data_IF_529706468986
#
_entry.id   IF_529706468986
#
_cell.length_a   1.000
_cell.length_b   1.000
_cell.length_c   1.000
_cell.angle_alpha   90.00
_cell.angle_beta   90.00
_cell.angle_gamma   90.00
#
_symmetry.space_group_name_H-M   'P 1'
#
loop_
_entity.id
_entity.type
_entity.pdbx_description
1 polymer ?
#
# COMPACT_ATOMS: atom_id res chain seq x y z
N UNK A 1 -18.49 -13.28 23.39
CA UNK A 1 -17.82 -14.07 23.01
C UNK A 1 -16.70 -13.36 21.72
N UNK A 2 -14.95 -13.57 22.74
CA UNK A 2 -13.84 -13.34 21.54
C UNK A 2 -13.64 -13.83 20.30
N UNK A 3 -13.88 -12.96 19.44
CA UNK A 3 -13.31 -13.64 17.56
C UNK A 3 -12.13 -14.11 18.31
N UNK A 4 -11.98 -15.33 17.51
CA UNK A 4 -10.69 -16.47 17.87
C UNK A 4 -9.86 -15.78 16.72
N UNK A 5 -8.51 -14.83 16.63
CA UNK A 5 -7.82 -14.02 16.13
C UNK A 5 -6.63 -15.40 15.47
N UNK A 6 -7.02 -15.90 13.98
CA UNK A 6 -6.14 -16.77 13.33
C UNK A 6 -4.93 -15.86 13.11
N UNK A 7 -3.44 -16.51 13.44
CA UNK A 7 -1.92 -15.66 12.98
C UNK A 7 -2.01 -16.13 11.38
N UNK A 8 -1.66 -15.90 10.39
CA UNK A 8 -1.71 -15.91 8.95
C UNK A 8 -0.13 -15.84 8.83
N UNK A 9 0.10 -14.45 9.33
CA UNK A 9 1.91 -14.53 9.08
C UNK A 9 2.62 -13.44 10.46
N UNK A 10 3.40 -13.66 10.77
CA UNK A 10 4.46 -13.61 12.19
C UNK A 10 5.22 -12.66 11.25
N UNK A 11 5.74 -11.86 12.09
CA UNK A 11 6.56 -10.65 12.17
C UNK A 11 7.73 -10.88 10.88
N UNK A 12 8.97 -12.53 11.18
CA UNK A 12 9.38 -12.50 10.17
C UNK A 12 9.10 -13.02 8.84
N UNK A 13 8.26 -13.71 8.59
CA UNK A 13 7.43 -13.55 7.35
C UNK A 13 6.77 -12.32 6.76
N UNK A 14 6.16 -11.60 7.62
CA UNK A 14 5.89 -10.26 6.95
C UNK A 14 7.06 -9.25 6.69
N UNK A 15 8.21 -9.42 7.38
CA UNK A 15 9.56 -8.62 6.76
C UNK A 15 9.93 -9.58 5.70
N UNK A 16 10.21 -10.62 5.23
CA UNK A 16 10.48 -11.24 4.04
C UNK A 16 9.49 -10.84 2.96
N UNK A 17 8.13 -10.50 3.01
CA UNK A 17 7.38 -10.55 2.15
C UNK A 17 7.53 -8.80 1.65
N UNK A 18 7.65 -8.10 2.41
CA UNK A 18 7.87 -6.54 2.36
C UNK A 18 9.50 -6.42 1.83
N UNK A 19 10.49 -7.11 2.34
CA UNK A 19 11.47 -7.12 1.81
C UNK A 19 11.76 -7.99 -0.21
N UNK A 20 10.75 -8.69 -0.31
CA UNK A 20 10.68 -9.41 -1.85
C UNK A 20 10.13 -8.48 -2.71
N UNK A 21 8.68 -7.49 -1.62
CA UNK A 21 8.25 -6.17 -2.55
C UNK A 21 9.06 -5.47 -2.91
N UNK A 22 10.24 -4.90 -1.96
CA UNK A 22 11.17 -3.98 -2.12
C UNK A 22 11.88 -3.90 -3.77
N UNK A 23 12.31 -5.53 -3.84
CA UNK A 23 13.07 -5.86 -5.26
C UNK A 23 12.24 -5.71 -6.25
N UNK A 24 10.87 -6.61 -6.18
CA UNK A 24 10.12 -6.39 -7.07
C UNK A 24 9.60 -4.49 -7.89
N UNK A 25 10.06 -4.08 -6.91
CA UNK A 25 9.62 -2.83 -7.12
C UNK A 25 10.55 -1.85 -7.85
N UNK A 26 11.55 -2.17 -7.21
CA UNK A 26 13.29 -1.89 -7.87
C UNK A 26 13.35 -2.05 -9.69
N UNK A 27 13.14 -3.93 -9.76
CA UNK A 27 13.24 -4.25 -10.93
C UNK A 27 12.39 -3.61 -11.63
N UNK A 28 11.20 -3.11 -11.41
CA UNK A 28 9.97 -2.37 -12.29
C UNK A 28 10.36 -0.86 -12.28
N UNK A 29 11.23 -0.47 -11.72
CA UNK A 29 11.76 0.98 -11.73
C UNK A 29 12.99 0.96 -11.37
N UNK A 30 13.90 0.49 -12.10
CA UNK A 30 15.35 0.66 -12.33
C UNK A 30 15.80 1.72 -12.52
N UNK A 31 15.11 2.10 -13.73
CA UNK A 31 15.68 3.02 -14.72
C UNK A 31 15.19 4.87 -13.81
N UNK A 32 13.95 4.57 -13.26
CA UNK A 32 13.68 5.76 -12.47
C UNK A 32 15.20 6.23 -11.37
N UNK A 33 14.70 7.43 -10.86
CA UNK A 33 15.70 8.25 -10.26
C UNK A 33 15.14 8.42 -8.54
N UNK A 34 13.67 8.73 -8.58
CA UNK A 34 12.86 8.78 -7.88
C UNK A 34 11.57 8.56 -8.10
N UNK A 35 11.36 7.63 -6.60
CA UNK A 35 9.67 6.55 -6.87
C UNK A 35 9.17 7.57 -5.37
N UNK A 36 7.61 8.07 -5.95
CA UNK A 36 7.10 8.68 -4.52
C UNK A 36 6.41 7.25 -4.27
N UNK A 37 6.40 7.11 -3.07
CA UNK A 37 5.36 6.17 -2.33
C UNK A 37 4.38 6.88 -0.94
N UNK A 38 3.09 6.64 -1.32
CA UNK A 38 2.01 6.96 -1.36
C UNK A 38 1.10 6.17 -0.46
N UNK A 39 1.17 6.05 0.77
CA UNK A 39 0.56 5.23 1.83
C UNK A 39 -0.33 5.76 2.31
N UNK A 40 -1.47 5.00 2.46
CA UNK A 40 -2.85 5.67 2.80
C UNK A 40 -2.85 5.48 4.51
N UNK A 41 -3.24 6.74 5.00
CA UNK A 41 -3.00 6.95 6.46
C UNK A 41 -3.54 5.63 7.18
N UNK A 42 -2.88 5.57 8.09
CA UNK A 42 -2.86 4.37 9.00
C UNK A 42 -1.96 3.21 8.73
N UNK A 43 -2.42 1.83 8.42
CA UNK A 43 -1.60 0.50 8.22
C UNK A 43 -0.59 0.97 6.96
N UNK A 44 -1.76 1.24 5.90
CA UNK A 44 -1.10 1.49 4.68
C UNK A 44 0.26 2.31 4.41
N UNK A 45 -0.01 3.52 5.59
CA UNK A 45 1.47 4.63 5.63
C UNK A 45 2.32 3.68 6.38
N UNK A 46 2.21 3.27 7.15
CA UNK A 46 3.20 2.44 8.11
C UNK A 46 3.97 1.35 7.15
N UNK A 47 3.02 0.37 6.25
CA UNK A 47 4.13 -0.25 5.25
C UNK A 47 4.27 0.81 4.02
N UNK A 48 4.38 1.54 4.01
CA UNK A 48 4.96 2.81 2.63
C UNK A 48 6.53 2.53 3.23
N UNK A 49 6.35 3.22 4.49
CA UNK A 49 7.59 3.70 5.29
C UNK A 49 8.42 2.33 5.47
N UNK A 50 8.03 1.13 5.31
CA UNK A 50 8.73 0.10 5.95
C UNK A 50 9.38 -0.54 3.91
N UNK A 51 8.57 -0.10 2.90
CA UNK A 51 8.88 -0.42 1.63
C UNK A 51 9.91 0.56 0.97
N UNK A 52 9.71 1.61 1.83
CA UNK A 52 10.79 3.00 1.37
C UNK A 52 12.22 2.76 2.05
N UNK A 53 11.89 2.14 2.97
CA UNK A 53 13.17 1.71 4.15
C UNK A 53 13.98 0.68 3.14
N UNK A 54 13.34 -0.43 3.13
CA UNK A 54 13.80 -1.04 1.95
C UNK A 54 14.72 -1.18 0.91
N UNK A 55 13.54 -0.25 0.08
CA UNK A 55 14.45 -0.06 -1.34
C UNK A 55 15.65 0.86 -1.21
N UNK A 56 15.67 1.68 -0.26
CA UNK A 56 16.83 2.68 -0.06
C UNK A 56 17.58 2.19 0.33
N UNK A 57 17.78 1.01 1.09
CA UNK A 57 18.70 0.19 1.24
C UNK A 57 19.25 -1.19 0.39
N UNK A 58 18.57 -1.56 -0.63
CA UNK A 58 18.80 -2.46 -1.18
C UNK A 58 18.99 -1.64 -2.68
N UNK A 59 19.06 -0.57 -3.12
CA UNK A 59 19.24 0.18 -4.70
C UNK A 59 19.46 1.44 -4.39
N UNK A 60 19.80 2.50 -5.69
CA UNK A 60 20.20 3.97 -5.40
C UNK A 60 18.76 4.44 -5.86
N UNK A 61 17.87 4.52 -5.53
CA UNK A 61 16.54 4.97 -5.86
C UNK A 61 15.75 6.06 -4.48
N UNK A 62 15.99 7.11 -5.22
CA UNK A 62 15.49 8.30 -3.74
C UNK A 62 14.26 8.29 -3.55
N UNK A 63 13.91 7.89 -2.54
CA UNK A 63 12.47 7.95 -2.71
C UNK A 63 11.59 8.84 -1.43
N UNK A 64 10.63 9.52 -1.82
CA UNK A 64 9.62 10.24 -1.44
C UNK A 64 8.54 9.34 -0.67
N UNK A 65 8.32 9.84 0.39
CA UNK A 65 7.03 9.51 1.01
C UNK A 65 6.20 10.16 1.39
N UNK A 66 4.98 9.96 0.95
CA UNK A 66 3.56 10.82 1.28
C UNK A 66 2.58 9.81 1.62
N UNK A 67 1.82 11.09 2.52
CA UNK A 67 0.79 10.06 3.22
C UNK A 67 -0.41 10.65 2.62
N UNK A 68 -1.87 9.56 2.19
CA UNK A 68 -2.89 9.81 1.70
C UNK A 68 -4.20 10.26 3.11
N UNK A 69 -4.46 11.17 2.98
CA UNK A 69 -5.68 11.88 4.27
C UNK A 69 -6.87 11.40 3.48
N UNK A 70 -7.79 10.38 4.06
CA UNK A 70 -9.29 10.28 3.21
C UNK A 70 -10.08 9.27 4.39
N UNK A 71 -11.12 9.74 4.22
CA UNK A 71 -12.32 8.77 4.81
C UNK A 71 -12.30 7.79 4.54
N UNK A 72 -11.79 6.27 4.94
CA UNK A 72 -11.99 5.40 4.72
C UNK A 72 -13.47 4.31 4.53
N UNK A 73 -14.18 4.97 5.50
CA UNK A 73 -15.79 4.43 5.72
C UNK A 73 -16.58 4.98 4.72
N UNK A 74 -16.27 6.73 4.14
CA UNK A 74 -17.18 7.34 3.57
C UNK A 74 -16.16 7.94 2.26
N UNK A 75 -15.12 7.52 1.70
CA UNK A 75 -14.37 7.96 0.76
C UNK A 75 -14.87 8.68 -0.26
N UNK A 76 -16.41 8.55 -0.91
CA UNK A 76 -17.08 9.31 -1.73
C UNK A 76 -17.49 10.40 -1.28
N UNK A 77 -17.42 10.89 0.08
CA UNK A 77 -17.99 12.27 0.52
C UNK A 77 -16.87 12.70 1.12
N UNK A 78 -15.62 12.11 1.14
CA UNK A 78 -14.61 13.38 2.10
C UNK A 78 -13.52 13.37 0.51
N UNK A 79 -12.91 14.73 1.36
CA UNK A 79 -12.04 14.99 0.53
C UNK A 79 -10.75 14.09 0.42
N UNK A 80 -10.00 13.21 -0.34
CA UNK A 80 -8.48 12.80 0.04
C UNK A 80 -7.57 13.94 -0.31
N UNK A 81 -6.92 14.45 0.27
CA UNK A 81 -5.30 14.96 0.26
C UNK A 81 -4.06 14.48 0.48
N UNK A 82 -3.15 15.44 0.66
CA UNK A 82 -1.89 14.60 0.64
C UNK A 82 -0.92 15.21 2.03
N UNK A 83 -0.11 14.67 2.01
CA UNK A 83 0.67 15.75 3.36
C UNK A 83 1.54 16.65 2.63
N UNK A 84 1.60 16.65 1.37
CA UNK A 84 2.69 17.75 0.65
C UNK A 84 1.13 18.14 -0.59
N UNK A 85 2.47 19.13 -0.97
CA UNK A 85 2.03 19.91 -2.43
C UNK A 85 2.03 18.67 -3.80
N UNK A 86 0.76 18.34 -4.46
CA UNK A 86 0.64 17.44 -5.49
C UNK A 86 0.88 18.07 -6.07
N UNK A 87 1.46 19.39 -6.49
CA UNK A 87 2.62 19.88 -7.56
C UNK A 87 3.94 19.10 -7.93
N UNK A 88 4.63 19.17 -6.33
CA UNK A 88 5.80 18.81 -6.35
C UNK A 88 5.98 16.97 -6.94
N UNK A 89 4.64 16.83 -7.20
CA UNK A 89 4.63 15.31 -7.85
C UNK A 89 4.45 15.12 -9.21
N UNK A 90 4.80 16.26 -10.03
CA UNK A 90 4.29 16.04 -11.41
C UNK A 90 5.49 15.19 -12.23
N UNK A 91 5.08 14.15 -13.46
CA UNK A 91 6.07 13.27 -14.18
C UNK A 91 6.73 12.20 -13.44
N UNK A 92 6.24 11.86 -11.59
CA UNK A 92 6.88 11.24 -11.46
C UNK A 92 6.34 9.90 -10.99
N UNK A 93 6.77 8.72 -10.96
CA UNK A 93 6.15 7.09 -10.60
C UNK A 93 5.71 7.46 -8.95
N UNK A 94 4.05 6.92 -8.98
CA UNK A 94 3.95 7.01 -7.91
C UNK A 94 3.52 5.75 -7.19
N UNK A 95 3.88 4.94 -5.86
CA UNK A 95 3.80 3.72 -5.79
C UNK A 95 2.48 4.25 -4.49
N UNK A 96 1.54 3.53 -5.01
CA UNK A 96 0.26 3.74 -3.92
C UNK A 96 -0.14 2.89 -3.02
N UNK A 97 -0.10 2.72 -1.79
CA UNK A 97 0.18 2.02 -0.89
C UNK A 97 -0.92 1.41 -0.09
N UNK A 98 -1.27 0.25 0.27
CA UNK A 98 -2.58 -0.04 1.40
C UNK A 98 -1.92 -0.95 2.11
N UNK A 99 -2.70 -1.61 3.48
CA UNK A 99 -2.18 -2.79 4.23
C UNK A 99 -2.80 -3.61 3.44
N UNK A 100 -4.10 -3.86 3.38
CA UNK A 100 -5.06 -4.80 2.92
C UNK A 100 -5.93 -4.43 0.89
N UNK A 101 -6.04 -5.09 0.44
CA UNK A 101 -6.83 -5.21 -0.73
C UNK A 101 -7.79 -5.82 -0.39
N UNK A 102 -9.42 -5.26 -0.38
CA UNK A 102 -10.50 -6.15 -0.28
C UNK A 102 -11.52 -5.32 -1.60
N UNK A 103 -11.96 -4.72 -1.72
CA UNK A 103 -13.09 -4.01 -2.37
C UNK A 103 -12.09 -3.34 -3.96
N UNK A 104 -11.21 -3.01 -3.67
CA UNK A 104 -10.55 -1.86 -4.09
C UNK A 104 -10.76 -0.33 -4.60
N UNK A 105 -11.97 -0.20 -3.40
CA UNK A 105 -12.83 0.75 -3.21
C UNK A 105 -11.39 2.17 -2.49
N UNK A 106 -11.18 2.13 -1.12
CA UNK A 106 -10.23 2.58 -1.10
C UNK A 106 -9.20 3.42 -1.73
N UNK A 107 -8.56 2.30 -2.72
CA UNK A 107 -7.04 2.30 -3.56
C UNK A 107 -7.99 3.46 -4.90
N UNK A 108 -9.00 2.89 -5.18
CA UNK A 108 -9.63 3.62 -6.43
C UNK A 108 -9.74 4.90 -6.37
N UNK A 109 -10.50 5.55 -4.63
CA UNK A 109 -10.34 6.92 -4.70
C UNK A 109 -9.22 7.41 -3.87
N UNK A 110 -8.79 6.88 -3.40
CA UNK A 110 -7.28 7.60 -3.05
C UNK A 110 -6.57 8.05 -4.49
N UNK A 111 -6.46 7.47 -5.63
CA UNK A 111 -5.98 8.03 -6.45
C UNK A 111 -6.57 9.42 -7.12
N UNK A 112 -7.24 10.04 -6.75
CA UNK A 112 -8.01 11.69 -7.11
C UNK A 112 -6.82 12.61 -7.08
N UNK A 113 -6.27 12.29 -5.88
CA UNK A 113 -5.24 13.48 -6.31
C UNK A 113 -3.98 13.54 -7.19
N UNK A 114 -3.61 12.32 -7.59
CA UNK A 114 -2.80 11.92 -8.65
C UNK A 114 -3.41 11.99 -10.05
N UNK A 115 -4.67 12.06 -10.20
CA UNK A 115 -5.41 11.71 -11.18
C UNK A 115 -5.20 13.79 -11.91
N UNK A 116 -5.05 14.93 -11.09
CA UNK A 116 -5.14 15.74 -10.91
C UNK A 116 -4.29 16.47 -11.74
N UNK A 117 -3.12 15.79 -11.56
CA UNK A 117 -1.90 16.32 -12.18
C UNK A 117 -1.50 15.34 -13.32
N UNK A 118 -0.17 15.54 -14.35
CA UNK A 118 0.60 14.77 -15.10
C UNK A 118 1.33 13.59 -14.13
N UNK A 119 1.66 12.41 -13.84
CA UNK A 119 2.14 11.65 -13.10
C UNK A 119 2.25 11.28 -14.38
N UNK A 120 3.82 9.96 -14.07
CA UNK A 120 4.43 9.32 -15.17
C UNK A 120 3.82 7.83 -15.38
N UNK A 121 3.43 7.55 -13.71
CA UNK A 121 2.45 5.91 -13.62
C UNK A 121 2.22 6.16 -12.49
N UNK A 122 1.09 5.67 -12.09
CA UNK A 122 0.72 4.95 -11.06
C UNK A 122 0.56 3.45 -10.77
N UNK A 123 1.44 2.55 -9.87
CA UNK A 123 1.69 1.25 -9.40
C UNK A 123 0.83 1.16 -7.90
N UNK A 124 0.20 -0.11 -7.77
CA UNK A 124 -0.32 -0.46 -6.58
C UNK A 124 0.40 -1.09 -5.87
N UNK A 125 0.90 -1.23 -4.47
CA UNK A 125 1.22 -2.28 -3.48
C UNK A 125 0.26 -2.53 -2.53
N UNK A 126 0.22 -3.51 -2.01
CA UNK A 126 -0.58 -4.51 -0.71
C UNK A 126 -0.09 -5.38 -0.26
N UNK A 127 0.09 -5.42 1.27
CA UNK A 127 0.50 -6.72 1.58
C UNK A 127 -0.18 -7.65 1.60
N UNK A 128 -1.59 -7.56 2.07
CA UNK A 128 -2.63 -8.69 1.92
C UNK A 128 -3.67 -8.44 0.42
N UNK A 129 -4.23 -9.03 -0.40
CA UNK A 129 -4.77 -9.06 -1.69
C UNK A 129 -5.87 -10.12 -0.91
N UNK A 130 -7.19 -9.73 -0.65
CA UNK A 130 -8.43 -11.05 -0.69
C UNK A 130 -9.03 -11.20 -1.52
N UNK A 131 -8.83 -10.83 -2.92
CA UNK A 131 -9.50 -11.10 -4.13
C UNK A 131 -10.53 -11.54 -4.29
N UNK A 132 -11.37 -10.00 -3.95
CA UNK A 132 -13.00 -9.85 -3.61
C UNK A 132 -13.08 -8.53 -4.21
N UNK A 133 -12.79 -8.17 -5.54
CA UNK A 133 -12.63 -6.99 -6.23
C UNK A 133 -13.74 -6.73 -6.67
N UNK A 134 -14.31 -5.15 -6.27
CA UNK A 134 -15.50 -4.74 -6.96
C UNK A 134 -15.55 -3.23 -7.76
N UNK A 135 -14.35 -2.63 -7.65
CA UNK A 135 -13.87 -1.64 -8.40
C UNK A 135 -12.28 -2.04 -8.96
N UNK A 136 -11.72 -1.55 -10.16
CA UNK A 136 -10.90 -2.52 -11.08
C UNK A 136 -9.50 -1.92 -11.05
N UNK A 137 -9.23 -2.38 -9.72
CA UNK A 137 -7.97 -1.98 -9.13
C UNK A 137 -7.29 -3.31 -9.12
N UNK A 138 -6.25 -3.38 -9.38
CA UNK A 138 -4.90 -4.36 -9.45
C UNK A 138 -3.66 -4.36 -9.02
N UNK A 139 -3.23 -4.82 -7.73
CA UNK A 139 -2.17 -4.77 -7.29
C UNK A 139 -1.22 -5.08 -7.94
N UNK A 140 0.01 -4.14 -8.43
CA UNK A 140 1.40 -4.51 -9.14
C UNK A 140 2.05 -5.54 -8.24
N UNK A 141 2.26 -5.61 -7.07
CA UNK A 141 2.81 -6.07 -5.97
C UNK A 141 2.25 -6.41 -4.70
N UNK A 142 2.38 -7.64 -4.60
CA UNK A 142 1.84 -8.17 -3.55
C UNK A 142 2.49 -9.46 -2.79
N UNK A 143 2.08 -8.92 -1.25
CA UNK A 143 3.21 -9.36 0.02
C UNK A 143 2.72 -10.63 -0.29
N UNK A 144 1.11 -10.68 -0.22
CA UNK A 144 0.27 -12.33 0.45
C UNK A 144 -1.02 -12.71 -0.11
N UNK A 145 -1.50 -13.53 -0.97
CA UNK A 145 -2.31 -13.44 -1.37
C UNK A 145 -3.66 -14.39 -0.65
N UNK A 146 -4.24 -14.05 -0.45
CA UNK A 146 -5.41 -14.88 1.06
C UNK A 146 -7.04 -14.60 0.03
N UNK A 147 -7.08 -16.18 0.04
CA UNK A 147 -8.58 -16.25 -0.66
C UNK A 147 -9.75 -16.28 0.89
N UNK A 148 -10.27 -15.36 1.12
CA UNK A 148 -11.42 -15.45 2.29
C UNK A 148 -12.67 -15.51 1.94
N UNK A 149 -13.79 -15.26 2.77
CA UNK A 149 -15.05 -15.51 2.63
C UNK A 149 -15.50 -13.80 2.97
N UNK A 150 -16.32 -13.45 2.61
CA UNK A 150 -17.15 -12.25 3.03
C UNK A 150 -17.02 -12.19 4.53
N UNK A 151 -16.86 -12.53 5.35
CA UNK A 151 -17.28 -12.76 6.69
C UNK A 151 -16.07 -12.66 7.22
N UNK A 152 -15.23 -13.12 6.46
CA UNK A 152 -13.88 -13.23 7.40
C UNK A 152 -13.03 -11.58 7.11
N UNK A 153 -12.40 -11.24 8.42
CA UNK A 153 -11.75 -9.96 8.13
C UNK A 153 -10.23 -10.53 8.57
N UNK A 154 -9.48 -9.44 8.11
CA UNK A 154 -7.97 -9.64 7.57
C UNK A 154 -7.63 -8.22 8.49
N UNK A 155 -6.63 -8.60 9.66
CA UNK A 155 -6.10 -7.77 10.53
C UNK A 155 -4.64 -7.13 10.28
N UNK A 156 -3.82 -6.27 9.38
CA UNK A 156 -2.57 -6.32 9.70
C UNK A 156 -2.06 -5.12 10.98
N UNK A 157 -1.25 -6.04 11.36
CA UNK A 157 -0.30 -4.70 12.77
C UNK A 157 1.15 -4.68 12.18
N UNK A 158 1.64 -3.38 12.05
CA UNK A 158 2.95 -3.28 11.38
C UNK A 158 3.65 -2.43 12.82
N UNK A 159 4.76 -2.19 12.46
CA UNK A 159 5.92 -1.73 13.90
C UNK A 159 6.92 -2.43 14.67
N UNK A 160 6.94 -2.38 15.69
CA UNK A 160 8.07 -3.48 16.02
C UNK A 160 8.12 -5.10 15.88
N UNK A 161 7.17 -5.31 15.94
CA UNK A 161 6.39 -6.61 16.00
C UNK A 161 5.18 -6.46 15.28
N UNK A 162 5.79 -7.11 13.72
CA UNK A 162 4.21 -7.12 12.64
C UNK A 162 3.72 -8.30 13.05
N UNK A 163 2.12 -8.56 12.38
CA UNK A 163 1.48 -9.38 12.21
C UNK A 163 0.21 -9.49 11.22
N UNK A 164 -0.28 -10.71 10.72
CA UNK A 164 -1.36 -10.61 9.97
C UNK A 164 -2.28 -11.56 10.90
N UNK A 165 -3.45 -11.34 10.50
CA UNK A 165 -4.57 -12.40 11.19
C UNK A 165 -5.52 -12.26 10.82
N UNK A 166 -6.72 -13.39 10.21
CA UNK A 166 -7.83 -13.43 9.98
C UNK A 166 -8.66 -14.15 11.04
N UNK A 167 -9.56 -12.84 11.50
CA UNK A 167 -11.12 -13.54 12.12
C UNK A 167 -12.36 -13.39 11.68
#
# INVERSE_FOLDING_TARGET
MTATKNLILEDAQVRQKIRRMAYEIFENNFDEKVVVIAGIDGQGYALAKLLGKEITSISPLKVVTVKVLMDKATPEKSEVSLDMDVEDLKKKTILLVDDVLNSGRTLAYAMKPFLSIEVKKIEVAVLVNRSHPVFPVHPNYTGYELSTTLREHVTVVLGEKSAVYLD
#
